data_IF_864337896264
#
_entry.id   IF_864337896264
#
_cell.length_a   1.000
_cell.length_b   1.000
_cell.length_c   1.000
_cell.angle_alpha   90.00
_cell.angle_beta   90.00
_cell.angle_gamma   90.00
#
_symmetry.space_group_name_H-M   'P 1'
#
loop_
_entity.id
_entity.type
_entity.pdbx_description
1 polymer ?
#
# COMPACT_ATOMS: atom_id res chain seq x y z
N UNK A 1 -26.94 3.38 8.41
CA UNK A 1 -26.65 2.94 10.09
C UNK A 1 -24.95 2.90 9.50
N UNK A 2 -24.02 1.93 9.90
CA UNK A 2 -22.18 2.26 9.32
C UNK A 2 -22.08 2.35 8.47
N UNK A 3 -22.72 2.71 7.22
CA UNK A 3 -22.86 3.91 6.01
C UNK A 3 -22.62 4.86 6.10
N UNK A 4 -23.45 5.71 7.20
CA UNK A 4 -23.40 6.84 7.58
C UNK A 4 -22.48 7.37 8.49
N UNK A 5 -21.93 6.27 8.63
CA UNK A 5 -20.18 6.76 10.09
C UNK A 5 -19.31 7.68 9.46
N UNK A 6 -18.98 8.12 8.14
CA UNK A 6 -18.58 8.76 7.42
C UNK A 6 -19.19 9.68 6.39
N UNK A 7 -19.09 11.22 6.74
CA UNK A 7 -19.81 11.99 5.78
C UNK A 7 -19.14 12.30 4.62
N UNK A 8 -19.92 12.30 3.52
CA UNK A 8 -19.35 13.19 2.39
C UNK A 8 -18.22 14.07 2.71
N UNK A 9 -18.28 15.01 3.58
CA UNK A 9 -17.02 15.72 4.06
C UNK A 9 -15.95 15.09 4.64
N UNK A 10 -16.28 13.94 5.57
CA UNK A 10 -14.81 13.17 5.98
C UNK A 10 -14.46 12.22 4.87
N UNK A 11 -15.05 11.98 4.06
CA UNK A 11 -14.44 11.11 3.05
C UNK A 11 -13.76 11.69 1.85
N UNK A 12 -13.94 12.88 1.64
CA UNK A 12 -13.59 14.04 0.84
C UNK A 12 -12.33 14.73 1.50
N UNK A 13 -12.20 14.88 2.95
CA UNK A 13 -11.03 15.00 3.85
C UNK A 13 -9.93 13.68 3.53
N UNK A 14 -10.28 12.60 3.60
CA UNK A 14 -9.70 11.07 3.61
C UNK A 14 -9.32 11.21 2.45
N UNK A 15 -10.01 11.29 1.11
CA UNK A 15 -9.37 11.53 -0.18
C UNK A 15 -8.02 12.58 -0.30
N UNK A 16 -8.33 13.78 0.10
CA UNK A 16 -7.50 14.95 -0.06
C UNK A 16 -5.60 14.22 0.99
N UNK A 17 -6.18 13.59 2.04
CA UNK A 17 -5.12 13.48 3.31
C UNK A 17 -4.18 12.25 2.03
N UNK A 18 -5.02 11.13 1.33
CA UNK A 18 -4.72 9.83 0.68
C UNK A 18 -3.72 10.31 -0.35
N UNK A 19 -4.57 11.97 -1.13
CA UNK A 19 -3.78 12.27 -2.30
C UNK A 19 -2.46 12.70 -1.88
N UNK A 20 -2.14 13.19 -0.60
CA UNK A 20 -0.79 14.24 -0.17
C UNK A 20 0.23 12.93 -0.17
N UNK A 21 -0.57 12.10 0.68
CA UNK A 21 0.20 10.71 1.44
C UNK A 21 0.83 10.05 0.29
N UNK A 22 0.06 9.57 -0.93
CA UNK A 22 0.81 9.22 -1.79
C UNK A 22 1.49 9.96 -3.22
N UNK A 23 1.26 10.84 -2.83
CA UNK A 23 2.27 11.73 -3.39
C UNK A 23 3.80 11.87 -3.13
N UNK A 24 3.80 11.97 -1.64
CA UNK A 24 4.77 11.90 -1.07
C UNK A 24 5.38 10.41 -1.13
N UNK A 25 4.82 9.87 -1.31
CA UNK A 25 4.63 8.22 -1.36
C UNK A 25 5.81 8.45 -2.57
N UNK A 26 5.09 8.74 -3.73
CA UNK A 26 5.79 8.21 -4.85
C UNK A 26 6.77 9.35 -4.92
N UNK A 27 7.07 10.14 -4.33
CA UNK A 27 8.15 11.04 -4.41
C UNK A 27 9.78 9.73 -3.88
N UNK A 28 8.97 9.38 -2.73
CA UNK A 28 10.27 8.36 -2.14
C UNK A 28 10.34 7.37 -2.67
N UNK A 29 9.27 6.63 -3.20
CA UNK A 29 9.41 5.05 -4.28
C UNK A 29 10.68 5.98 -5.48
N UNK A 30 10.45 7.13 -6.14
CA UNK A 30 10.96 8.10 -7.26
C UNK A 30 12.75 7.73 -7.34
N UNK A 31 12.33 8.22 -5.67
CA UNK A 31 14.34 8.43 -5.26
C UNK A 31 14.91 7.28 -5.11
N UNK A 32 14.10 6.38 -4.53
CA UNK A 32 14.88 5.01 -4.13
C UNK A 32 15.49 4.19 -5.36
N UNK A 33 14.52 4.31 -6.69
CA UNK A 33 14.28 3.63 -8.11
C UNK A 33 15.67 4.31 -8.61
N UNK A 34 15.93 5.79 -8.40
CA UNK A 34 16.09 6.33 -9.36
C UNK A 34 15.29 6.70 -10.93
N UNK A 35 13.82 6.81 -10.96
CA UNK A 35 13.53 6.74 -11.97
C UNK A 35 12.22 7.29 -11.57
N UNK A 36 11.69 8.11 -12.57
CA UNK A 36 10.18 8.86 -11.91
C UNK A 36 9.53 8.24 -11.72
N UNK A 37 8.63 8.01 -10.90
CA UNK A 37 7.33 7.35 -10.72
C UNK A 37 5.89 8.13 -10.51
N UNK A 38 5.34 8.43 -11.08
CA UNK A 38 3.87 8.96 -11.28
C UNK A 38 2.57 8.19 -10.50
N UNK A 39 1.77 8.65 -9.93
CA UNK A 39 0.86 8.15 -9.36
C UNK A 39 -0.66 8.92 -9.68
N UNK A 40 -2.01 8.19 -10.05
CA UNK A 40 -3.02 8.89 -10.45
C UNK A 40 -3.38 9.77 -9.56
N UNK A 41 -4.72 10.46 -9.07
CA UNK A 41 -5.43 10.69 -7.84
C UNK A 41 -5.79 9.53 -7.41
N UNK A 42 -5.80 9.08 -6.14
CA UNK A 42 -6.87 8.19 -5.62
C UNK A 42 -8.31 8.14 -5.62
N UNK A 43 -8.97 6.79 -5.77
CA UNK A 43 -10.12 7.21 -5.76
C UNK A 43 -10.66 6.64 -4.22
N UNK A 44 -11.42 6.91 -3.55
CA UNK A 44 -11.32 6.68 -1.52
C UNK A 44 -12.86 6.23 -1.74
N UNK A 45 -12.73 5.06 -0.81
CA UNK A 45 -13.87 4.83 -1.18
C UNK A 45 -13.94 4.10 0.41
N UNK A 46 -15.56 4.18 1.27
CA UNK A 46 -15.66 3.15 2.70
C UNK A 46 -16.49 2.22 2.00
N UNK A 47 -16.25 0.92 2.41
CA UNK A 47 -17.04 -0.83 2.57
C UNK A 47 -16.81 -1.03 3.56
N UNK A 48 -18.04 -2.16 3.66
CA UNK A 48 -17.97 -2.97 5.37
C UNK A 48 -17.36 -4.22 4.64
N UNK A 49 -16.11 -4.81 4.91
CA UNK A 49 -15.46 -5.71 4.99
C UNK A 49 -16.88 -6.90 4.43
N UNK A 50 -18.03 -7.33 4.90
CA UNK A 50 -18.53 -8.06 4.14
C UNK A 50 -18.86 -7.83 2.53
N UNK A 51 -18.71 -6.53 2.04
CA UNK A 51 -18.96 -5.88 0.63
C UNK A 51 -17.47 -6.13 0.18
N UNK A 52 -16.37 -6.07 0.83
CA UNK A 52 -15.15 -6.03 0.34
C UNK A 52 -14.69 -6.76 -1.07
N UNK A 53 -14.69 -6.33 -2.16
CA UNK A 53 -14.40 -7.11 -3.22
C UNK A 53 -12.71 -6.65 -4.23
N UNK A 54 -12.33 -7.24 -4.45
CA UNK A 54 -10.64 -7.04 -5.21
C UNK A 54 -11.37 -6.78 -6.63
N UNK A 55 -12.51 -7.03 -6.76
CA UNK A 55 -12.46 -6.39 -8.61
C UNK A 55 -12.10 -7.38 -9.71
N UNK A 56 -11.55 -6.91 -10.47
CA UNK A 56 -10.72 -7.54 -11.67
C UNK A 56 -9.35 -7.76 -10.90
N UNK A 57 -9.00 -6.83 -9.93
CA UNK A 57 -7.42 -7.14 -9.33
C UNK A 57 -6.81 -8.96 -9.08
N UNK A 58 -5.92 -9.02 -9.69
CA UNK A 58 -4.95 -9.95 -8.68
C UNK A 58 -4.00 -10.01 -8.66
N UNK A 59 -3.91 -9.45 -7.07
CA UNK A 59 -2.85 -9.05 -6.62
C UNK A 59 -1.86 -10.89 -6.28
N UNK A 60 -0.62 -10.55 -6.20
CA UNK A 60 -0.21 -11.53 -5.72
C UNK A 60 0.63 -11.74 -4.38
N UNK A 61 0.80 -10.56 -3.91
CA UNK A 61 0.96 -10.66 -2.46
C UNK A 61 0.58 -9.24 -1.72
N UNK A 62 0.41 -9.04 -0.92
CA UNK A 62 0.20 -7.76 0.11
C UNK A 62 1.12 -7.59 1.02
N UNK A 63 1.17 -6.16 1.60
CA UNK A 63 2.43 -5.59 2.53
C UNK A 63 1.48 -5.21 3.67
N UNK A 64 1.42 -5.84 4.77
CA UNK A 64 0.91 -5.02 5.76
C UNK A 64 1.76 -3.77 6.74
N UNK A 65 1.41 -3.26 6.97
CA UNK A 65 1.65 -2.58 8.54
C UNK A 65 0.79 -2.07 9.47
N UNK A 66 0.93 -1.73 10.61
CA UNK A 66 -0.19 -1.45 11.39
C UNK A 66 0.85 0.06 12.06
N UNK A 67 -0.58 0.71 12.22
CA UNK A 67 -0.28 1.76 12.99
C UNK A 67 -0.16 1.74 14.38
N UNK A 68 0.99 2.01 15.01
CA UNK A 68 1.42 2.19 15.94
C UNK A 68 1.39 3.42 17.09
N UNK A 69 1.18 4.66 16.23
CA UNK A 69 0.91 5.78 16.98
C UNK A 69 -0.15 6.56 15.98
N UNK A 70 -0.80 7.12 16.72
CA UNK A 70 -1.52 8.41 15.93
C UNK A 70 -2.88 8.58 15.44
N UNK A 71 -2.75 6.98 14.83
CA UNK A 71 -3.88 6.18 13.87
C UNK A 71 -3.66 4.76 14.58
N UNK A 72 -5.42 4.06 14.24
CA UNK A 72 -5.61 2.61 14.76
C UNK A 72 -5.50 2.03 13.34
N UNK A 73 -5.70 0.51 13.52
CA UNK A 73 -5.83 -0.04 12.52
C UNK A 73 -4.39 -0.27 11.62
N UNK A 74 -4.69 -1.12 10.35
CA UNK A 74 -3.67 -1.26 9.47
C UNK A 74 -3.56 -0.72 8.21
N UNK A 75 -2.76 -0.37 7.19
CA UNK A 75 -2.69 0.04 6.11
C UNK A 75 -1.84 -1.36 5.25
N UNK A 76 -2.57 -1.72 3.87
CA UNK A 76 -2.38 -2.76 3.20
C UNK A 76 -2.39 -2.60 1.74
N UNK A 77 -1.01 -2.92 1.55
CA UNK A 77 -0.44 -2.38 -0.26
C UNK A 77 -0.62 -4.21 -0.78
N UNK A 78 -1.37 -4.19 -1.96
CA UNK A 78 -1.58 -4.86 -2.53
C UNK A 78 -1.01 -4.92 -3.86
N UNK A 79 -0.10 -5.78 -4.18
CA UNK A 79 0.61 -5.71 -5.41
C UNK A 79 0.42 -6.89 -6.45
N UNK A 80 0.65 -6.57 -7.70
CA UNK A 80 0.52 -7.83 -8.70
C UNK A 80 1.85 -8.12 -9.34
N UNK A 81 1.82 -9.19 -9.27
CA UNK A 81 3.23 -9.87 -9.60
C UNK A 81 3.81 -9.33 -10.43
N UNK A 82 3.11 -8.09 -11.97
CA UNK A 82 3.98 -7.81 -12.82
C UNK A 82 4.04 -6.50 -12.31
N UNK A 83 3.71 -5.79 -11.22
CA UNK A 83 4.45 -4.53 -10.37
C UNK A 83 5.81 -5.05 -9.59
N UNK A 84 5.23 -5.63 -8.70
CA UNK A 84 6.49 -6.30 -8.25
C UNK A 84 7.96 -6.74 -9.08
N UNK A 85 7.73 -7.40 -9.98
CA UNK A 85 8.56 -7.57 -11.18
C UNK A 85 9.32 -6.34 -11.26
N UNK A 86 8.64 -5.52 -11.88
CA UNK A 86 9.34 -4.40 -12.57
C UNK A 86 9.99 -2.72 -11.33
N UNK A 87 9.16 -3.14 -9.87
CA UNK A 87 10.10 -2.70 -8.89
C UNK A 87 11.80 -3.48 -9.10
N UNK A 88 11.85 -4.83 -8.50
CA UNK A 88 12.76 -5.55 -8.58
C UNK A 88 13.77 -5.61 -9.51
N UNK A 89 13.13 -5.37 -11.27
CA UNK A 89 14.30 -5.40 -11.85
C UNK A 89 14.91 -4.05 -11.71
N UNK A 90 14.10 -3.14 -11.63
CA UNK A 90 14.88 -1.36 -11.55
C UNK A 90 15.78 -1.56 -10.34
N UNK A 91 15.33 -2.04 -9.19
CA UNK A 91 16.26 -2.16 -8.09
C UNK A 91 17.38 -3.09 -8.50
N UNK A 92 17.46 -3.93 -9.09
CA UNK A 92 18.68 -4.78 -9.39
C UNK A 92 19.28 -4.86 -10.35
N UNK A 93 19.21 -3.50 -11.81
CA UNK A 93 19.28 -3.22 -12.87
C UNK A 93 19.65 -4.25 -13.63
N UNK A 94 18.39 -4.57 -13.48
CA UNK A 94 18.36 -5.74 -14.87
C UNK A 94 16.77 -6.10 -15.41
N UNK A 95 16.81 -7.15 -16.38
CA UNK A 95 15.24 -6.97 -17.14
C UNK A 95 15.32 -8.94 -16.93
N UNK A 96 14.01 -9.40 -16.10
CA UNK A 96 14.11 -10.52 -16.50
C UNK A 96 12.84 -11.23 -16.91
N UNK A 97 12.83 -11.75 -18.01
CA UNK A 97 11.34 -12.45 -18.37
C UNK A 97 10.63 -12.66 -17.87
N UNK A 98 9.21 -12.08 -18.40
CA UNK A 98 8.70 -12.94 -17.16
C UNK A 98 8.52 -14.26 -16.95
N UNK A 99 8.64 -15.56 -17.50
CA UNK A 99 8.90 -16.93 -17.33
C UNK A 99 10.08 -17.29 -16.54
N UNK A 100 10.93 -16.08 -16.16
CA UNK A 100 12.15 -16.11 -15.63
C UNK A 100 11.84 -15.34 -13.78
N UNK A 101 10.95 -14.68 -13.84
CA UNK A 101 10.34 -13.72 -12.69
C UNK A 101 10.20 -14.91 -11.61
N UNK A 102 10.33 -14.90 -10.64
CA UNK A 102 10.45 -15.93 -9.60
C UNK A 102 10.16 -15.12 -7.88
N UNK A 103 9.25 -15.52 -7.74
CA UNK A 103 8.29 -14.20 -6.28
C UNK A 103 9.38 -15.42 -4.98
N UNK A 104 10.22 -15.10 -4.48
CA UNK A 104 11.07 -16.01 -3.56
C UNK A 104 11.56 -14.63 -2.66
N UNK A 105 12.15 -15.55 -1.64
CA UNK A 105 12.71 -14.63 -0.51
C UNK A 105 13.29 -13.04 -0.96
N UNK A 106 14.17 -13.41 -1.73
CA UNK A 106 14.59 -12.09 -2.30
C UNK A 106 14.46 -11.01 -2.61
N UNK A 107 13.24 -11.53 -3.45
CA UNK A 107 12.33 -10.48 -4.03
C UNK A 107 11.26 -9.69 -3.43
N UNK A 108 10.79 -10.81 -2.01
CA UNK A 108 9.77 -9.97 -1.40
C UNK A 108 10.30 -8.77 -0.34
N UNK A 109 11.68 -9.69 -0.25
CA UNK A 109 12.39 -8.76 0.90
C UNK A 109 12.83 -7.28 -0.21
N UNK A 110 13.11 -7.13 -1.34
CA UNK A 110 13.17 -5.72 -2.17
C UNK A 110 12.33 -5.12 -2.35
N UNK A 111 11.03 -6.11 -2.17
CA UNK A 111 9.41 -5.24 -1.92
C UNK A 111 9.32 -4.55 -0.79
N UNK A 112 9.30 -5.52 -0.23
CA UNK A 112 9.01 -4.71 1.68
C UNK A 112 10.01 -3.63 1.81
N UNK A 113 11.16 -3.72 1.39
CA UNK A 113 12.26 -2.42 1.65
C UNK A 113 11.69 -1.49 1.26
N UNK A 114 10.86 -1.21 -0.35
CA UNK A 114 10.24 -0.19 -1.05
C UNK A 114 9.04 0.35 -0.48
N UNK A 115 8.12 -1.01 -0.07
CA UNK A 115 7.34 -0.49 0.57
C UNK A 115 7.21 -0.16 2.19
N UNK A 116 8.43 -0.11 2.75
CA UNK A 116 8.76 0.28 3.57
C UNK A 116 8.46 2.07 4.04
N UNK A 117 9.63 2.19 2.85
CA UNK A 117 10.07 3.68 2.14
C UNK A 117 8.59 4.06 1.88
N UNK A 118 7.71 3.81 1.14
CA UNK A 118 7.31 4.46 0.36
C UNK A 118 5.50 4.19 1.89
N UNK A 119 6.31 3.80 2.53
CA UNK A 119 4.08 4.10 3.80
C UNK A 119 5.27 5.22 4.72
N UNK A 120 6.28 4.83 4.72
CA UNK A 120 6.99 5.92 6.11
C UNK A 120 6.86 7.39 5.38
N UNK A 121 6.71 7.34 4.38
CA UNK A 121 6.85 8.84 3.70
C UNK A 121 5.43 9.04 4.21
N UNK A 122 4.03 8.16 3.20
CA UNK A 122 3.24 8.34 3.50
C UNK A 122 2.36 8.90 5.21
N UNK A 123 3.04 8.34 6.27
CA UNK A 123 2.74 8.23 7.50
C UNK A 123 3.58 9.85 7.90
N UNK A 124 4.68 10.16 7.41
CA UNK A 124 5.10 11.59 7.88
C UNK A 124 3.87 12.33 7.09
N UNK A 125 3.70 12.58 5.85
CA UNK A 125 2.90 13.02 5.26
C UNK A 125 1.31 13.30 6.03
N UNK A 126 0.89 12.48 6.31
CA UNK A 126 -0.13 12.12 7.58
C UNK A 126 0.20 13.08 8.62
N UNK A 127 1.40 12.83 9.12
CA UNK A 127 1.74 13.37 10.79
C UNK A 127 1.35 14.87 10.35
N UNK A 128 2.16 15.58 9.47
CA UNK A 128 1.87 16.64 8.99
C UNK A 128 0.64 17.29 8.44
N UNK A 129 -0.25 16.66 7.89
CA UNK A 129 -1.77 16.86 7.72
C UNK A 129 -2.18 17.07 9.10
N UNK A 130 -2.17 15.52 9.91
CA UNK A 130 -3.12 15.49 10.98
C UNK A 130 -2.42 16.64 12.18
N UNK A 131 -1.39 16.90 11.79
CA UNK A 131 -0.76 18.02 13.05
C UNK A 131 -0.77 17.51 14.32
N UNK A 132 -0.18 15.81 14.38
CA UNK A 132 0.44 14.97 15.40
C UNK A 132 0.90 14.21 14.58
N UNK A 133 1.73 13.31 15.55
CA UNK A 133 2.75 11.90 14.60
C UNK A 133 2.03 11.10 14.59
N UNK A 134 2.14 10.20 13.76
CA UNK A 134 1.67 8.84 12.78
C UNK A 134 2.83 8.07 12.97
N UNK A 135 2.71 7.12 13.23
CA UNK A 135 3.89 5.99 13.26
C UNK A 135 3.70 5.02 13.12
N UNK A 136 4.32 3.91 12.51
CA UNK A 136 4.27 2.90 11.85
C UNK A 136 4.73 1.66 12.26
N UNK A 137 4.66 0.25 11.83
CA UNK A 137 5.04 -0.78 12.22
C UNK A 137 6.19 -1.32 11.18
N UNK A 138 6.88 -2.23 11.70
CA UNK A 138 8.08 -2.54 10.01
C UNK A 138 6.89 -3.67 9.41
N UNK A 139 6.80 -3.04 8.13
CA UNK A 139 6.26 -3.84 7.07
C UNK A 139 6.51 -5.44 7.04
N UNK A 140 5.19 -6.06 6.58
CA UNK A 140 4.96 -7.75 6.96
C UNK A 140 4.42 -8.42 5.44
N UNK A 141 5.05 -9.16 5.02
CA UNK A 141 4.35 -9.26 3.82
C UNK A 141 3.35 -10.88 3.64
N UNK A 142 2.03 -10.66 3.15
CA UNK A 142 1.36 -12.43 3.08
C UNK A 142 1.00 -12.39 1.61
N UNK A 143 1.16 -13.92 1.05
CA UNK A 143 0.60 -14.35 -0.17
C UNK A 143 -1.09 -14.18 -0.39
N UNK A 144 -1.52 -13.52 -1.42
CA UNK A 144 -2.89 -13.47 -1.31
C UNK A 144 -3.46 -14.75 -2.34
N UNK A 145 -4.08 -15.53 -1.79
CA UNK A 145 -4.27 -17.26 -2.34
C UNK A 145 -6.01 -16.23 -2.41
N UNK A 146 -6.48 -16.27 -1.86
CA UNK A 146 -7.76 -16.54 -1.57
C UNK A 146 -8.30 -15.18 -0.34
N UNK A 147 -9.53 -14.72 -1.33
CA UNK A 147 -10.31 -13.22 -0.89
C UNK A 147 -10.56 -13.83 0.97
N UNK A 148 -11.42 -14.87 0.98
CA UNK A 148 -12.17 -14.95 2.03
C UNK A 148 -10.90 -15.47 3.72
N UNK A 149 -10.22 -15.85 3.30
CA UNK A 149 -8.61 -16.18 4.11
C UNK A 149 -8.59 -14.79 4.19
N UNK A 150 -8.23 -13.76 3.01
CA UNK A 150 -7.39 -12.97 3.52
C UNK A 150 -8.37 -11.71 3.72
N UNK A 151 -9.52 -11.67 4.42
CA UNK A 151 -10.50 -11.08 4.82
C UNK A 151 -10.46 -11.76 6.46
N UNK A 152 -10.30 -12.97 6.60
CA UNK A 152 -10.61 -13.30 8.49
C UNK A 152 -9.16 -12.75 8.85
N UNK A 153 -8.21 -13.39 7.80
CA UNK A 153 -6.62 -12.90 8.41
C UNK A 153 -6.23 -11.27 8.63
N UNK A 154 -6.68 -10.73 7.81
CA UNK A 154 -6.67 -9.08 7.89
C UNK A 154 -7.11 -8.36 7.97
N UNK A 155 -8.44 -8.37 7.87
CA UNK A 155 -9.35 -6.99 8.11
C UNK A 155 -10.22 -7.09 9.36
N UNK A 156 -10.79 -6.12 9.67
CA UNK A 156 -11.36 -6.32 10.96
C UNK A 156 -12.74 -7.37 11.19
#
# INVERSE_FOLDING_TARGET
MEKEMFSPMAIDALGEMMNISLGSSATAVSNMLDHRVDITTPTVSVVDVKDFSLGNLEPAIGVEIKYVEGLEGSNIMLLKRSDIKVIVDILMGMETADEDFELNELTISCVCEVMNQMMGSAATAMSDFLGFRVDISTPQSFELDNLDRFKQDHLP
#
